data_IF_264272075232
#
_entry.id   IF_264272075232
#
_cell.length_a   1.000
_cell.length_b   1.000
_cell.length_c   1.000
_cell.angle_alpha   90.00
_cell.angle_beta   90.00
_cell.angle_gamma   90.00
#
_symmetry.space_group_name_H-M   'P 1'
#
loop_
_entity.id
_entity.type
_entity.pdbx_description
1 polymer ?
#
# COMPACT_ATOMS: atom_id res chain seq x y z
N UNK A 1 6.04 41.62 -11.28
CA UNK A 1 4.63 40.82 -11.36
C UNK A 1 4.96 39.70 -10.72
N UNK A 2 4.73 39.83 -9.30
CA UNK A 2 4.81 38.36 -8.42
C UNK A 2 3.75 37.51 -8.69
N UNK A 3 3.73 36.57 -9.32
CA UNK A 3 3.11 35.70 -9.42
C UNK A 3 3.07 34.94 -8.46
N UNK A 4 1.28 34.90 -7.98
CA UNK A 4 1.07 33.46 -6.84
C UNK A 4 1.82 32.59 -7.14
N UNK A 5 1.74 31.86 -5.77
CA UNK A 5 2.19 30.57 -5.73
C UNK A 5 0.98 29.22 -6.45
N UNK A 6 0.06 29.94 -6.31
CA UNK A 6 -1.62 29.67 -6.93
C UNK A 6 -0.97 29.23 -8.19
N UNK A 7 -0.65 30.32 -8.98
CA UNK A 7 -0.38 30.56 -10.56
C UNK A 7 0.91 29.80 -10.72
N UNK A 8 1.75 29.43 -10.19
CA UNK A 8 3.17 28.52 -10.37
C UNK A 8 2.86 27.07 -9.96
N UNK A 9 1.68 26.99 -9.07
CA UNK A 9 0.98 25.47 -9.19
C UNK A 9 0.03 25.03 -10.46
N UNK A 10 -0.64 26.16 -10.43
CA UNK A 10 -1.19 25.60 -12.22
C UNK A 10 -0.61 25.43 -13.22
N UNK A 11 0.78 26.30 -13.69
CA UNK A 11 2.01 25.98 -14.58
C UNK A 11 2.44 24.85 -14.47
N UNK A 12 2.82 24.31 -12.99
CA UNK A 12 3.46 23.13 -12.62
C UNK A 12 2.46 22.07 -12.61
N UNK A 13 1.38 21.87 -12.75
CA UNK A 13 0.35 20.87 -13.23
C UNK A 13 0.16 20.94 -14.78
N UNK A 14 0.01 22.03 -15.49
CA UNK A 14 0.02 21.65 -16.50
C UNK A 14 1.43 21.74 -17.89
N UNK A 15 2.32 21.74 -17.31
CA UNK A 15 3.28 21.40 -17.96
C UNK A 15 4.15 19.83 -17.31
N UNK A 16 3.31 19.18 -16.32
CA UNK A 16 3.89 17.93 -15.84
C UNK A 16 5.37 17.85 -15.07
N UNK A 17 5.81 19.35 -14.56
CA UNK A 17 6.85 19.40 -13.83
C UNK A 17 6.37 19.37 -12.43
N UNK A 18 7.88 18.96 -11.46
CA UNK A 18 7.92 19.31 -10.27
C UNK A 18 7.76 21.02 -10.31
N UNK A 19 7.52 21.33 -9.26
CA UNK A 19 7.08 22.86 -8.35
C UNK A 19 8.47 22.94 -7.47
N UNK A 20 9.21 23.84 -7.53
CA UNK A 20 10.57 24.06 -7.12
C UNK A 20 10.56 25.55 -6.11
N UNK A 21 9.83 25.66 -4.95
CA UNK A 21 9.61 26.77 -4.03
C UNK A 21 10.69 27.28 -3.39
N UNK A 22 11.57 28.07 -3.78
CA UNK A 22 12.99 28.53 -3.08
C UNK A 22 12.15 29.53 -1.64
N UNK A 23 12.52 29.02 -0.54
CA UNK A 23 12.08 29.89 1.14
C UNK A 23 13.78 30.75 1.30
N UNK A 24 13.76 31.62 0.80
CA UNK A 24 14.70 33.09 0.82
C UNK A 24 15.22 33.57 2.51
N UNK A 25 15.91 33.99 3.24
CA UNK A 25 15.89 34.41 4.37
C UNK A 25 17.62 35.25 4.32
N UNK A 26 17.37 36.28 4.50
CA UNK A 26 18.35 36.89 3.71
C UNK A 26 19.43 37.19 5.18
N UNK A 27 18.75 36.84 6.48
CA UNK A 27 19.11 37.09 8.03
C UNK A 27 20.53 35.55 8.52
N UNK A 28 19.96 34.44 7.37
CA UNK A 28 20.65 33.34 7.80
C UNK A 28 22.11 33.50 7.03
N UNK A 29 23.44 32.93 7.84
CA UNK A 29 24.75 33.28 7.68
C UNK A 29 25.11 32.14 6.60
N UNK A 30 24.37 31.26 5.91
CA UNK A 30 24.46 30.93 4.37
C UNK A 30 23.40 31.41 3.02
N UNK A 31 23.20 32.65 3.49
CA UNK A 31 22.23 32.59 2.28
C UNK A 31 23.13 33.37 0.88
N UNK A 32 24.00 34.05 1.39
CA UNK A 32 24.47 34.30 0.00
C UNK A 32 25.97 33.10 -0.74
N UNK A 33 25.70 32.15 0.12
CA UNK A 33 26.96 31.07 -0.43
C UNK A 33 25.67 29.80 -1.18
N UNK A 34 24.16 29.95 -0.59
CA UNK A 34 23.46 28.91 -1.69
C UNK A 34 22.88 29.81 -2.49
N UNK A 35 22.60 31.55 -2.38
CA UNK A 35 22.12 32.09 -3.75
C UNK A 35 23.46 31.67 -4.62
N UNK A 36 24.53 32.01 -4.54
CA UNK A 36 25.91 31.60 -5.35
C UNK A 36 25.31 30.17 -5.66
N UNK A 37 25.59 29.35 -5.44
CA UNK A 37 24.89 28.06 -5.66
C UNK A 37 23.81 27.81 -6.64
N UNK A 38 22.73 28.43 -6.33
CA UNK A 38 21.65 28.24 -7.29
C UNK A 38 21.74 28.83 -8.31
N UNK A 39 22.52 30.08 -8.04
CA UNK A 39 22.66 31.24 -9.50
C UNK A 39 23.74 30.26 -10.76
N UNK A 40 24.31 28.90 -10.22
CA UNK A 40 25.47 28.67 -11.00
C UNK A 40 24.27 28.11 -12.48
N UNK A 41 25.31 28.43 -13.41
CA UNK A 41 24.60 28.61 -14.67
C UNK A 41 23.98 26.83 -14.90
N UNK A 42 25.01 25.78 -14.85
CA UNK A 42 24.22 24.67 -14.68
C UNK A 42 22.90 24.27 -14.40
N UNK A 43 22.78 24.88 -12.76
CA UNK A 43 21.84 24.62 -11.96
C UNK A 43 20.02 25.37 -12.56
N UNK A 44 20.92 26.49 -13.20
CA UNK A 44 19.49 27.83 -13.12
C UNK A 44 18.91 26.59 -14.60
N UNK A 45 20.24 26.34 -15.85
CA UNK A 45 19.77 25.44 -17.29
C UNK A 45 18.67 24.33 -16.79
N UNK A 46 19.27 23.43 -15.47
CA UNK A 46 18.32 21.89 -15.37
C UNK A 46 17.05 22.39 -14.84
N UNK A 47 16.91 23.54 -13.92
CA UNK A 47 16.09 23.99 -13.68
C UNK A 47 14.76 24.70 -14.13
N UNK A 48 15.64 25.58 -14.97
CA UNK A 48 14.17 25.88 -16.28
C UNK A 48 14.09 24.68 -17.27
N UNK A 49 14.32 23.93 -17.82
CA UNK A 49 14.42 22.79 -18.29
C UNK A 49 13.75 21.83 -17.17
N UNK A 50 13.68 21.42 -16.38
CA UNK A 50 12.81 20.28 -15.92
C UNK A 50 11.97 20.40 -14.33
N UNK A 51 11.80 21.84 -14.11
CA UNK A 51 10.74 22.40 -13.30
C UNK A 51 10.09 23.48 -13.14
N UNK A 52 9.38 23.73 -12.40
CA UNK A 52 8.53 25.23 -12.39
C UNK A 52 9.37 25.87 -11.31
N UNK A 53 10.39 26.69 -11.11
CA UNK A 53 10.63 27.48 -10.23
C UNK A 53 9.85 28.45 -9.35
N UNK A 54 9.57 29.04 -8.27
CA UNK A 54 8.82 30.12 -7.21
C UNK A 54 9.48 30.43 -6.32
N UNK A 55 9.50 31.50 -5.99
CA UNK A 55 10.29 32.15 -4.36
C UNK A 55 9.61 33.00 -3.63
N UNK A 56 10.09 32.83 -2.43
CA UNK A 56 9.66 33.65 -1.79
C UNK A 56 10.82 34.05 -0.15
N UNK A 57 10.72 35.87 -0.13
CA UNK A 57 11.58 36.24 1.11
C UNK A 57 10.76 35.70 2.31
N UNK A 58 10.96 35.56 3.36
CA UNK A 58 10.58 34.50 4.59
C UNK A 58 11.37 36.24 5.63
N UNK A 59 12.28 37.11 5.29
CA UNK A 59 13.16 37.56 5.87
C UNK A 59 12.25 38.27 7.51
N UNK A 60 11.00 38.87 6.77
CA UNK A 60 10.10 39.67 7.43
C UNK A 60 9.08 38.74 8.38
N UNK A 61 9.61 37.23 8.11
CA UNK A 61 8.28 36.78 8.81
C UNK A 61 9.17 36.39 9.80
N UNK A 62 8.54 35.77 11.12
CA UNK A 62 8.80 35.22 11.61
C UNK A 62 8.89 33.35 12.29
N UNK A 63 9.54 33.30 11.07
CA UNK A 63 9.78 31.88 10.67
C UNK A 63 11.25 31.49 11.37
N UNK A 64 11.83 30.26 11.67
CA UNK A 64 12.39 30.02 12.68
C UNK A 64 14.23 29.71 11.38
N UNK A 65 14.93 30.89 11.71
CA UNK A 65 15.82 30.55 10.94
C UNK A 65 16.59 29.88 10.66
N UNK A 66 16.62 28.74 11.44
CA UNK A 66 18.38 28.15 11.64
C UNK A 66 17.57 27.13 10.20
N UNK A 67 16.18 26.63 10.07
CA UNK A 67 15.69 25.79 9.00
C UNK A 67 15.45 26.56 7.09
N UNK A 68 16.15 27.61 7.17
CA UNK A 68 16.05 28.44 6.15
C UNK A 68 17.74 28.91 5.63
N UNK A 69 17.92 29.19 4.30
CA UNK A 69 17.44 29.33 3.06
C UNK A 69 16.98 27.45 3.02
N UNK A 70 15.81 27.48 2.64
CA UNK A 70 15.32 26.10 1.76
C UNK A 70 14.59 25.97 0.58
N UNK A 71 15.02 25.28 0.03
CA UNK A 71 13.88 24.45 -1.25
C UNK A 71 13.53 23.28 -0.96
N UNK A 72 12.03 23.86 -1.37
CA UNK A 72 11.22 22.88 -0.98
C UNK A 72 11.03 22.10 -2.28
N UNK A 73 10.83 20.75 -2.67
CA UNK A 73 10.27 20.05 -3.99
C UNK A 73 8.40 19.84 -3.50
N UNK A 74 8.01 20.20 -4.68
CA UNK A 74 6.58 19.68 -4.73
C UNK A 74 5.72 19.37 -5.96
N UNK A 75 5.06 18.69 -6.30
CA UNK A 75 4.38 17.80 -7.32
C UNK A 75 2.54 18.01 -7.32
N UNK A 76 1.98 18.67 -8.59
CA UNK A 76 0.71 18.20 -8.75
C UNK A 76 0.27 17.65 -9.91
N UNK A 77 0.15 16.13 -9.76
CA UNK A 77 0.12 15.63 -10.80
C UNK A 77 -1.34 15.73 -12.08
N UNK A 78 -2.49 16.54 -11.66
CA UNK A 78 -3.49 17.22 -12.12
C UNK A 78 -4.49 18.50 -11.51
N UNK A 79 -4.53 19.31 -11.80
CA UNK A 79 -5.69 20.32 -11.74
C UNK A 79 -6.29 19.77 -10.25
N UNK A 80 -7.23 18.72 -10.04
CA UNK A 80 -8.31 18.60 -9.45
C UNK A 80 -7.41 17.73 -8.25
N UNK A 81 -6.12 17.27 -8.64
CA UNK A 81 -5.56 16.74 -7.32
C UNK A 81 -4.59 17.43 -6.64
N UNK A 82 -4.55 17.08 -4.98
CA UNK A 82 -3.55 17.81 -3.99
C UNK A 82 -2.04 18.08 -4.53
N UNK A 83 -2.04 19.33 -3.68
CA UNK A 83 -0.52 19.57 -3.95
C UNK A 83 0.30 18.63 -2.93
N UNK A 84 1.41 17.66 -3.73
CA UNK A 84 2.00 16.63 -3.15
C UNK A 84 3.47 17.27 -2.71
N UNK A 85 3.69 17.28 -1.19
CA UNK A 85 5.00 17.18 -1.06
C UNK A 85 5.64 16.45 -0.99
N UNK A 86 7.64 16.75 -1.90
CA UNK A 86 8.00 15.37 -1.96
C UNK A 86 9.26 15.37 -1.07
N UNK A 87 9.62 16.68 -0.68
CA UNK A 87 10.73 16.92 0.08
C UNK A 87 11.29 18.46 0.32
N UNK A 88 12.56 18.85 1.03
CA UNK A 88 12.99 19.90 1.55
C UNK A 88 14.91 19.86 1.24
N UNK A 89 14.80 20.82 0.67
CA UNK A 89 16.77 20.31 0.44
C UNK A 89 16.95 21.72 1.46
N UNK A 90 17.94 21.41 2.31
CA UNK A 90 18.74 22.39 3.28
C UNK A 90 20.07 22.80 2.44
N UNK A 91 20.31 23.53 2.69
CA UNK A 91 22.06 24.22 2.46
C UNK A 91 23.36 23.16 3.39
N UNK A 92 23.87 22.70 2.43
CA UNK A 92 24.86 22.18 4.00
C UNK A 92 26.37 22.71 3.32
N UNK A 93 26.98 22.53 4.17
CA UNK A 93 28.44 23.09 4.24
C UNK A 93 28.97 22.51 3.46
N UNK A 94 29.91 23.21 2.46
CA UNK A 94 30.71 22.82 1.18
C UNK A 94 29.43 22.08 0.19
N UNK A 95 28.52 22.27 0.11
CA UNK A 95 27.53 21.46 -0.94
C UNK A 95 27.23 22.14 -2.01
N UNK A 96 28.05 20.98 -2.76
CA UNK A 96 28.85 21.43 -5.13
C UNK A 96 27.23 21.55 -5.24
N UNK A 97 27.46 22.24 -6.77
CA UNK A 97 25.83 22.40 -7.36
C UNK A 97 25.30 21.08 -7.84
N UNK A 98 26.47 20.06 -7.84
CA UNK A 98 26.05 18.59 -8.50
C UNK A 98 25.59 17.73 -7.47
N UNK A 99 25.96 17.98 -6.18
CA UNK A 99 25.54 17.20 -5.01
C UNK A 99 23.76 17.62 -4.47
N UNK A 100 23.75 19.06 -5.20
CA UNK A 100 22.29 19.71 -5.29
C UNK A 100 21.26 19.11 -5.86
N UNK A 101 21.73 19.24 -7.11
CA UNK A 101 21.09 18.38 -8.10
C UNK A 101 20.74 17.00 -7.91
N UNK A 102 21.74 16.38 -7.76
CA UNK A 102 22.18 14.85 -7.36
C UNK A 102 20.68 14.85 -6.22
N UNK A 103 20.38 15.32 -4.93
CA UNK A 103 19.46 15.29 -4.08
C UNK A 103 18.52 15.67 -4.31
N UNK A 104 18.14 16.67 -5.28
CA UNK A 104 16.69 16.91 -5.65
C UNK A 104 16.15 15.95 -6.79
N UNK A 105 17.00 15.77 -7.44
CA UNK A 105 16.69 14.36 -8.64
C UNK A 105 16.56 13.16 -7.79
N UNK A 106 16.99 12.78 -6.62
CA UNK A 106 16.64 11.92 -5.46
C UNK A 106 15.32 11.57 -4.72
N UNK A 107 15.18 13.00 -4.27
CA UNK A 107 13.41 13.27 -3.89
C UNK A 107 13.02 13.13 -4.67
N UNK A 108 12.36 13.74 -6.00
CA UNK A 108 12.11 13.54 -7.38
C UNK A 108 11.45 11.86 -7.79
N UNK A 109 12.19 11.78 -7.52
CA UNK A 109 12.69 10.11 -8.47
C UNK A 109 11.49 9.59 -6.96
N UNK A 110 12.15 9.52 -6.21
CA UNK A 110 11.18 9.11 -4.81
C UNK A 110 9.92 9.18 -4.91
N UNK A 111 9.29 10.43 -5.09
CA UNK A 111 8.42 11.09 -5.10
C UNK A 111 7.46 10.72 -6.02
N UNK A 112 8.02 10.47 -7.43
CA UNK A 112 7.08 9.87 -8.67
C UNK A 112 7.00 8.88 -8.77
N UNK A 113 8.20 7.75 -7.95
CA UNK A 113 8.00 6.29 -8.07
C UNK A 113 6.26 6.25 -6.98
N UNK A 114 6.37 6.67 -5.75
CA UNK A 114 5.42 6.79 -4.85
C UNK A 114 4.07 7.13 -5.19
N UNK A 115 3.86 8.13 -6.03
CA UNK A 115 2.51 8.14 -6.96
C UNK A 115 2.64 7.23 -7.93
N UNK A 116 3.50 7.17 -8.48
CA UNK A 116 2.92 6.24 -9.95
C UNK A 116 2.28 4.42 -9.53
N UNK A 117 3.32 4.21 -7.96
CA UNK A 117 2.84 3.08 -7.37
C UNK A 117 0.92 3.39 -6.80
N UNK A 118 0.79 4.25 -6.36
CA UNK A 118 -0.51 4.45 -5.71
C UNK A 118 -1.72 4.52 -6.95
N UNK A 119 -0.81 4.89 -7.88
CA UNK A 119 -2.10 4.87 -9.19
C UNK A 119 -2.32 3.55 -9.55
N UNK A 120 -1.16 2.98 -9.55
CA UNK A 120 -1.11 1.18 -10.13
C UNK A 120 -2.07 0.63 -9.87
N UNK A 121 -1.87 0.51 -8.22
CA UNK A 121 -2.80 -0.23 -6.85
C UNK A 121 -4.49 0.55 -7.13
N UNK A 122 -4.81 2.03 -7.08
CA UNK A 122 -5.79 1.98 -7.64
C UNK A 122 -6.73 1.49 -8.33
N UNK A 123 -5.72 1.86 -9.95
CA UNK A 123 -6.52 1.05 -10.68
C UNK A 123 -6.78 -0.03 -10.98
N UNK A 124 -5.92 -1.12 -10.23
CA UNK A 124 -5.81 -2.29 -10.13
C UNK A 124 -7.01 -2.90 -9.24
N UNK A 125 -7.48 -1.85 -7.76
CA UNK A 125 -8.49 -2.40 -7.32
C UNK A 125 -9.80 -2.04 -8.34
N UNK A 126 -9.75 -0.86 -8.87
CA UNK A 126 -10.76 -0.72 -9.62
C UNK A 126 -11.24 -2.04 -10.92
N UNK A 127 -9.82 -2.21 -11.36
CA UNK A 127 -10.39 -3.58 -12.67
C UNK A 127 -10.74 -4.76 -12.04
N UNK A 128 -10.10 -5.09 -10.35
CA UNK A 128 -10.43 -6.50 -9.78
C UNK A 128 -12.05 -6.27 -9.12
N UNK A 129 -12.73 -5.19 -8.74
CA UNK A 129 -13.73 -4.61 -8.62
C UNK A 129 -14.63 -4.90 -9.69
N UNK A 130 -14.14 -4.62 -11.39
CA UNK A 130 -15.04 -4.74 -12.24
C UNK A 130 -15.32 -6.57 -12.56
N UNK A 131 -13.90 -7.09 -12.35
CA UNK A 131 -14.10 -8.11 -12.71
C UNK A 131 -14.74 -9.18 -11.83
N UNK A 132 -14.66 -9.19 -10.64
CA UNK A 132 -15.89 -9.53 -9.48
C UNK A 132 -17.40 -9.51 -10.11
N UNK A 133 -17.77 -7.95 -10.70
CA UNK A 133 -19.31 -8.19 -11.00
C UNK A 133 -19.24 -8.25 -11.84
N UNK A 134 -18.51 -8.20 -12.76
CA UNK A 134 -18.88 -9.29 -14.40
C UNK A 134 -19.06 -10.57 -14.07
N UNK A 135 -18.53 -10.96 -13.21
CA UNK A 135 -18.28 -12.83 -12.75
C UNK A 135 -19.63 -13.25 -12.06
N UNK A 136 -19.81 -12.17 -10.94
CA UNK A 136 -20.74 -12.27 -10.67
C UNK A 136 -22.19 -11.91 -11.27
N UNK A 137 -22.42 -11.33 -12.13
CA UNK A 137 -23.47 -11.33 -13.00
C UNK A 137 -23.87 -12.49 -13.88
N UNK A 138 -22.07 -12.71 -14.80
CA UNK A 138 -22.45 -13.97 -15.33
C UNK A 138 -22.88 -15.21 -14.64
N UNK A 139 -22.43 -15.29 -13.34
CA UNK A 139 -23.19 -16.48 -12.43
C UNK A 139 -24.64 -16.72 -11.67
N UNK A 140 -25.25 -15.35 -11.86
CA UNK A 140 -26.53 -15.31 -11.71
C UNK A 140 -27.43 -15.32 -13.19
N UNK A 141 -27.00 -15.09 -14.16
CA UNK A 141 -26.99 -15.10 -15.50
C UNK A 141 -27.71 -17.05 -15.58
N UNK A 142 -26.57 -17.75 -15.02
CA UNK A 142 -26.28 -19.21 -15.43
C UNK A 142 -27.04 -19.48 -14.46
N UNK A 143 -27.50 -19.17 -13.23
CA UNK A 143 -28.14 -19.86 -12.32
C UNK A 143 -29.94 -19.79 -12.61
N UNK A 144 -30.17 -18.67 -12.98
CA UNK A 144 -31.50 -18.59 -13.86
C UNK A 144 -31.72 -19.19 -14.79
N UNK A 145 -31.24 -19.46 -16.16
CA UNK A 145 -31.04 -20.21 -16.94
C UNK A 145 -31.74 -22.02 -16.56
N UNK A 146 -31.09 -22.31 -15.29
CA UNK A 146 -30.67 -23.56 -14.72
C UNK A 146 -31.84 -24.14 -14.22
N UNK A 147 -32.64 -22.47 -13.55
CA UNK A 147 -33.89 -22.61 -12.48
C UNK A 147 -35.06 -22.59 -13.43
N UNK A 148 -35.18 -22.06 -15.21
CA UNK A 148 -35.80 -21.86 -16.12
C UNK A 148 -36.11 -23.28 -16.79
N UNK A 149 -34.86 -24.13 -17.14
CA UNK A 149 -34.82 -25.23 -17.71
C UNK A 149 -35.18 -26.57 -16.48
N UNK A 150 -34.90 -26.14 -15.54
CA UNK A 150 -36.05 -27.22 -14.42
C UNK A 150 -37.24 -27.01 -14.57
N UNK A 151 -37.62 -25.88 -14.31
CA UNK A 151 -39.19 -25.49 -14.28
C UNK A 151 -39.73 -26.16 -15.54
N UNK A 152 -39.04 -25.88 -16.62
CA UNK A 152 -39.94 -26.44 -18.13
C UNK A 152 -40.09 -28.09 -18.41
N UNK A 153 -38.82 -28.24 -17.84
CA UNK A 153 -38.76 -29.77 -17.44
C UNK A 153 -39.67 -30.60 -16.73
N UNK A 154 -40.09 -29.49 -15.68
CA UNK A 154 -41.40 -30.06 -14.92
C UNK A 154 -43.21 -29.97 -15.45
N UNK A 155 -43.04 -28.49 -15.97
CA UNK A 155 -44.25 -28.79 -16.57
C UNK A 155 -44.27 -29.19 -17.80
N UNK A 156 -43.75 -30.39 -18.27
CA UNK A 156 -43.87 -31.14 -19.57
C UNK A 156 -43.91 -32.14 -18.84
N UNK A 157 -45.01 -33.40 -18.67
CA UNK A 157 -45.07 -34.39 -18.38
C UNK A 157 -44.57 -35.17 -19.47
N UNK A 158 -43.19 -35.50 -20.02
CA UNK A 158 -42.82 -36.77 -20.69
C UNK A 158 -43.15 -37.88 -20.08
N UNK A 159 -44.31 -38.50 -20.60
CA UNK A 159 -44.64 -39.74 -21.09
C UNK A 159 -43.47 -40.97 -21.14
N UNK A 160 -43.02 -41.50 -20.06
CA UNK A 160 -42.14 -43.04 -20.26
C UNK A 160 -42.50 -43.60 -21.70
N UNK A 161 -41.46 -43.53 -22.48
CA UNK A 161 -41.51 -44.81 -23.88
C UNK A 161 -40.33 -45.33 -22.85
N UNK A 162 -40.54 -46.74 -23.81
CA UNK A 162 -39.44 -47.82 -23.34
C UNK A 162 -38.14 -47.58 -24.00
N UNK A 163 -37.15 -47.29 -23.02
CA UNK A 163 -35.36 -47.00 -23.75
C UNK A 163 -34.87 -48.17 -24.34
N UNK A 164 -34.97 -48.18 -25.79
CA UNK A 164 -33.71 -49.11 -26.76
C UNK A 164 -32.76 -49.10 -26.05
N UNK A 165 -32.25 -50.67 -26.20
CA UNK A 165 -30.62 -51.31 -25.72
C UNK A 165 -30.31 -50.68 -27.47
N UNK A 166 -29.27 -49.81 -27.79
CA UNK A 166 -28.44 -50.07 -28.24
C UNK A 166 -27.68 -48.52 -28.86
N UNK A 167 -27.00 -48.41 -27.89
CA UNK A 167 -25.42 -47.19 -28.39
C UNK A 167 -24.22 -47.35 -27.66
N UNK A 168 -23.35 -48.20 -28.20
CA UNK A 168 -22.05 -48.52 -27.56
C UNK A 168 -21.48 -47.03 -27.77
N UNK A 169 -20.49 -46.89 -26.67
CA UNK A 169 -19.28 -46.02 -26.48
C UNK A 169 -19.43 -45.07 -26.14
N UNK A 170 -19.86 -44.89 -24.43
CA UNK A 170 -18.88 -44.62 -23.55
C UNK A 170 -17.13 -44.50 -23.48
N UNK A 171 -16.43 -43.30 -23.98
CA UNK A 171 -14.89 -43.14 -23.46
C UNK A 171 -15.44 -42.65 -22.06
N UNK A 172 -14.67 -43.61 -21.97
CA UNK A 172 -14.46 -43.88 -19.91
C UNK A 172 -13.11 -42.70 -20.13
N UNK A 173 -13.43 -41.64 -20.07
CA UNK A 173 -12.20 -40.76 -19.71
C UNK A 173 -12.53 -40.00 -18.43
N UNK A 174 -13.11 -40.51 -17.68
CA UNK A 174 -13.46 -39.82 -16.68
C UNK A 174 -12.12 -39.34 -15.84
N UNK A 175 -11.67 -38.29 -15.84
CA UNK A 175 -10.52 -37.69 -14.90
C UNK A 175 -10.05 -37.85 -13.73
N UNK A 176 -9.51 -39.33 -13.40
CA UNK A 176 -9.19 -40.10 -12.23
C UNK A 176 -7.88 -39.00 -11.41
N UNK A 177 -7.86 -37.83 -11.83
CA UNK A 177 -7.32 -36.75 -11.00
C UNK A 177 -7.55 -35.40 -10.44
N UNK A 178 -9.21 -35.44 -10.73
CA UNK A 178 -9.83 -34.05 -10.14
C UNK A 178 -10.49 -34.74 -8.39
N UNK A 179 -10.34 -36.19 -8.24
CA UNK A 179 -10.60 -36.63 -7.03
C UNK A 179 -9.64 -36.23 -5.60
N UNK A 180 -8.95 -36.28 -5.72
CA UNK A 180 -7.27 -36.25 -4.78
C UNK A 180 -7.35 -35.12 -4.42
N UNK A 181 -6.90 -33.82 -5.34
CA UNK A 181 -6.93 -32.57 -5.44
C UNK A 181 -8.17 -31.94 -4.17
N UNK A 182 -9.26 -32.03 -4.51
CA UNK A 182 -10.15 -31.87 -3.62
C UNK A 182 -10.62 -32.24 -2.42
N UNK A 183 -9.80 -33.83 -1.88
CA UNK A 183 -9.86 -34.60 -0.67
C UNK A 183 -7.98 -34.02 0.33
N UNK A 184 -7.32 -33.65 -0.87
CA UNK A 184 -6.18 -32.97 0.24
C UNK A 184 -6.66 -31.29 0.60
N UNK A 185 -6.76 -30.74 -0.22
CA UNK A 185 -8.04 -29.28 -0.06
C UNK A 185 -8.53 -29.14 0.95
N UNK A 186 -8.95 -30.25 1.16
CA UNK A 186 -10.38 -29.61 1.86
C UNK A 186 -9.86 -30.76 3.43
N UNK A 187 -8.97 -31.47 3.28
CA UNK A 187 -7.84 -32.02 4.25
C UNK A 187 -6.84 -30.74 5.38
N UNK A 188 -6.50 -29.92 3.88
CA UNK A 188 -5.56 -29.01 4.09
C UNK A 188 -6.76 -27.76 4.76
N UNK A 189 -7.65 -27.82 4.43
CA UNK A 189 -8.48 -26.77 4.98
C UNK A 189 -9.41 -26.82 6.35
N UNK A 190 -9.41 -28.23 6.78
CA UNK A 190 -9.93 -28.64 7.68
C UNK A 190 -9.52 -28.58 8.81
N UNK A 191 -7.65 -28.36 8.55
CA UNK A 191 -6.57 -28.60 9.45
C UNK A 191 -6.32 -27.46 9.79
N UNK A 192 -6.31 -26.24 8.71
CA UNK A 192 -6.13 -24.97 8.81
C UNK A 192 -7.04 -24.38 9.93
N UNK A 193 -8.57 -24.87 9.63
CA UNK A 193 -9.88 -24.29 10.39
C UNK A 193 -9.79 -25.09 12.10
N UNK A 194 -9.11 -26.07 12.21
CA UNK A 194 -8.81 -26.59 13.69
C UNK A 194 -7.77 -25.72 14.21
N UNK A 195 -6.32 -25.56 13.56
CA UNK A 195 -5.55 -24.86 13.86
C UNK A 195 -6.04 -23.68 14.67
N UNK A 196 -7.04 -22.65 13.77
CA UNK A 196 -7.23 -21.78 13.61
C UNK A 196 -8.73 -21.45 14.89
N UNK A 197 -8.98 -22.25 14.97
CA UNK A 197 -9.72 -22.38 16.44
C UNK A 197 -9.37 -22.34 17.79
N UNK A 198 -7.93 -23.21 17.72
CA UNK A 198 -6.97 -23.47 18.79
C UNK A 198 -6.73 -22.09 19.35
N UNK A 199 -5.85 -21.42 17.83
CA UNK A 199 -5.46 -19.84 18.62
C UNK A 199 -6.84 -18.99 18.83
N UNK A 200 -7.81 -18.95 18.52
CA UNK A 200 -8.78 -17.89 18.75
C UNK A 200 -9.39 -18.55 20.50
N UNK A 201 -8.92 -19.43 20.54
CA UNK A 201 -9.25 -19.77 22.17
C UNK A 201 -8.15 -19.32 22.77
N UNK A 202 -7.06 -19.10 22.27
CA UNK A 202 -5.65 -18.88 23.14
C UNK A 202 -5.42 -17.14 23.06
N UNK A 203 -6.34 -16.47 22.35
CA UNK A 203 -6.03 -14.73 22.38
C UNK A 203 -6.81 -14.43 23.61
N UNK A 204 -5.61 -13.83 24.33
CA UNK A 204 -6.60 -12.96 25.39
C UNK A 204 -7.19 -11.73 24.95
N UNK A 205 -7.94 -11.65 25.83
CA UNK A 205 -8.75 -10.58 25.97
C UNK A 205 -7.63 -8.84 25.68
N UNK A 206 -8.32 -7.96 24.83
CA UNK A 206 -7.67 -6.53 24.81
C UNK A 206 -6.68 -5.72 26.19
N UNK A 207 -5.46 -5.14 26.55
CA UNK A 207 -5.40 -4.90 27.84
C UNK A 207 -6.37 -3.90 27.83
N UNK A 208 -6.64 -3.44 29.20
CA UNK A 208 -7.27 -1.38 29.14
C UNK A 208 -6.44 -0.73 30.17
N UNK A 209 -5.33 -1.12 30.30
CA UNK A 209 -4.78 -0.32 30.96
C UNK A 209 -2.79 -1.28 31.66
N UNK A 210 -2.25 0.03 31.69
CA UNK A 210 -0.63 -0.03 31.78
C UNK A 210 -0.49 0.39 30.47
N UNK A 211 1.52 0.42 30.42
CA UNK A 211 2.59 0.53 29.57
C UNK A 211 1.43 -0.02 28.05
N UNK A 212 0.83 0.47 27.34
CA UNK A 212 0.77 -0.12 26.46
C UNK A 212 1.13 -0.23 24.53
N UNK A 213 0.75 -0.95 24.11
CA UNK A 213 1.81 -0.98 22.71
C UNK A 213 0.63 -1.11 21.96
N UNK A 214 0.65 -0.26 20.45
CA UNK A 214 -0.46 0.59 19.97
C UNK A 214 0.16 -0.57 18.71
N UNK A 215 -0.25 -1.81 18.09
CA UNK A 215 0.59 -2.37 16.96
C UNK A 215 -1.20 -2.24 15.99
N UNK A 216 -0.78 -1.80 14.80
CA UNK A 216 -1.47 -1.84 13.60
C UNK A 216 -0.73 -2.23 12.50
N UNK A 217 -1.59 -3.26 11.61
CA UNK A 217 -1.64 -4.25 10.82
C UNK A 217 -1.65 -3.38 9.65
N UNK A 218 -1.14 -3.40 8.14
CA UNK A 218 -1.82 -3.29 7.19
C UNK A 218 -2.24 -4.19 6.01
N UNK A 219 -2.96 -4.88 5.84
CA UNK A 219 -2.85 -5.85 4.80
C UNK A 219 -3.04 -5.38 3.70
N UNK A 220 -2.23 -6.27 2.65
CA UNK A 220 -2.12 -6.08 1.07
C UNK A 220 -3.66 -5.30 0.07
N UNK A 221 -5.05 -5.76 0.73
CA UNK A 221 -6.09 -5.12 0.79
C UNK A 221 -6.68 -4.18 1.18
N UNK A 222 -5.44 -3.53 1.71
CA UNK A 222 -5.89 -2.16 2.39
C UNK A 222 -6.59 -2.27 3.69
N UNK A 223 -7.16 -3.28 4.06
CA UNK A 223 -7.80 -3.42 5.69
C UNK A 223 -6.55 -3.24 6.84
N UNK A 224 -7.38 -3.01 8.03
CA UNK A 224 -6.07 -2.68 8.71
C UNK A 224 -6.61 -3.14 10.21
N UNK A 225 -5.77 -4.27 10.99
CA UNK A 225 -6.01 -5.16 12.20
C UNK A 225 -4.98 -3.74 12.61
N UNK A 226 -5.94 -3.35 14.10
CA UNK A 226 -5.60 -2.42 14.80
C UNK A 226 -5.59 -2.56 16.46
N UNK A 227 -4.81 -3.46 17.18
CA UNK A 227 -4.58 -4.22 18.12
C UNK A 227 -3.76 -3.32 19.31
N UNK A 228 -4.04 -3.21 20.35
CA UNK A 228 -2.80 -2.91 21.95
C UNK A 228 -2.74 -4.54 22.41
N UNK A 229 -1.06 -4.47 22.77
CA UNK A 229 -0.35 -5.22 23.49
C UNK A 229 0.06 -4.66 24.59
N UNK A 230 0.79 -5.51 25.33
CA UNK A 230 1.44 -5.35 26.66
C UNK A 230 2.64 -5.35 26.23
N UNK A 231 4.17 -4.81 25.99
CA UNK A 231 5.85 -4.76 26.27
C UNK A 231 6.02 -6.50 26.22
N UNK A 232 5.25 -7.36 27.58
CA UNK A 232 5.76 -8.40 27.78
C UNK A 232 5.13 -9.49 26.94
N UNK A 233 4.23 -9.27 25.88
CA UNK A 233 3.36 -10.26 25.22
C UNK A 233 4.49 -10.65 24.32
N UNK A 234 4.43 -11.73 23.83
CA UNK A 234 5.43 -12.42 22.51
C UNK A 234 4.66 -11.91 21.77
N UNK A 235 5.83 -11.81 20.25
CA UNK A 235 5.15 -11.77 19.29
C UNK A 235 4.82 -13.06 18.10
N UNK A 236 4.72 -14.16 18.64
CA UNK A 236 3.60 -15.08 18.51
C UNK A 236 2.22 -14.88 18.45
N UNK A 237 2.38 -13.91 19.57
CA UNK A 237 0.86 -13.37 19.70
C UNK A 237 -0.05 -12.70 18.78
N UNK A 238 0.94 -11.58 17.79
CA UNK A 238 1.02 -10.80 17.17
C UNK A 238 0.77 -11.64 15.41
N UNK A 239 1.31 -12.39 15.27
CA UNK A 239 1.46 -13.81 14.12
C UNK A 239 0.15 -14.49 14.38
N UNK A 240 -0.27 -15.23 15.12
CA UNK A 240 -1.11 -15.81 15.54
C UNK A 240 -2.51 -14.96 15.31
N UNK A 241 -2.54 -13.87 15.52
CA UNK A 241 -3.80 -12.90 15.74
C UNK A 241 -3.53 -12.49 13.81
N UNK A 242 -2.71 -12.29 13.44
CA UNK A 242 -2.32 -12.15 11.92
C UNK A 242 -2.98 -13.13 10.95
N UNK A 243 -2.51 -14.57 11.31
CA UNK A 243 -3.35 -15.47 10.84
C UNK A 243 -4.44 -15.86 10.89
N UNK A 244 -5.14 -15.24 12.26
CA UNK A 244 -6.42 -15.57 12.04
C UNK A 244 -7.14 -14.71 11.72
N UNK A 245 -6.91 -13.29 11.81
CA UNK A 245 -7.66 -12.17 10.88
C UNK A 245 -7.34 -12.34 9.24
N UNK A 246 -6.22 -13.16 8.91
CA UNK A 246 -6.30 -13.52 7.29
C UNK A 246 -6.88 -14.56 7.01
N UNK A 247 -7.32 -15.52 7.95
CA UNK A 247 -8.53 -16.45 7.54
C UNK A 247 -9.59 -15.90 7.77
N UNK A 248 -10.66 -15.23 8.71
CA UNK A 248 -11.76 -14.74 8.93
C UNK A 248 -11.43 -13.86 7.32
N UNK A 249 -11.09 -13.38 7.04
CA UNK A 249 -11.11 -12.43 5.34
C UNK A 249 -11.14 -13.08 3.92
N UNK A 250 -10.62 -14.83 4.68
CA UNK A 250 -10.23 -15.36 3.02
C UNK A 250 -8.79 -15.04 2.17
N UNK A 251 -8.25 -14.55 2.86
CA UNK A 251 -6.76 -14.05 2.40
C UNK A 251 -5.93 -15.09 1.78
N UNK A 252 -5.81 -15.31 0.79
CA UNK A 252 -4.82 -16.88 0.86
C UNK A 252 -3.45 -16.25 0.27
N UNK A 253 -2.78 -16.36 1.46
CA UNK A 253 -1.19 -15.96 1.87
C UNK A 253 -0.91 -17.20 3.16
N UNK A 254 0.05 -17.93 2.25
CA UNK A 254 0.67 -19.34 3.07
C UNK A 254 1.62 -19.02 4.04
N UNK A 255 2.45 -17.85 3.42
CA UNK A 255 3.40 -17.38 4.28
C UNK A 255 3.64 -15.57 4.14
N UNK A 256 4.01 -15.28 5.26
CA UNK A 256 3.99 -13.81 5.00
C UNK A 256 5.17 -13.57 6.33
N UNK A 257 6.06 -12.65 5.80
CA UNK A 257 6.28 -11.73 7.28
C UNK A 257 5.66 -10.08 7.27
N UNK A 258 5.93 -9.43 8.57
CA UNK A 258 5.45 -8.16 9.22
C UNK A 258 6.76 -7.55 9.11
N UNK A 259 6.46 -6.39 7.94
CA UNK A 259 7.92 -5.41 7.84
C UNK A 259 7.31 -4.30 8.91
N UNK A 260 8.24 -3.27 9.42
CA UNK A 260 7.99 -1.86 10.03
C UNK A 260 9.23 -0.90 9.46
N UNK A 261 9.11 -0.02 8.92
CA UNK A 261 10.25 0.67 7.78
C UNK A 261 11.12 1.45 9.07
N UNK A 262 10.54 2.14 10.04
CA UNK A 262 11.20 2.51 11.42
C UNK A 262 10.33 1.95 12.40
N UNK A 263 11.15 1.66 13.61
CA UNK A 263 12.77 1.15 13.20
C UNK A 263 13.03 -0.22 12.13
N UNK A 264 13.41 -0.62 11.52
CA UNK A 264 13.26 -1.30 10.35
C UNK A 264 13.73 -2.85 11.26
N UNK A 265 12.53 -3.17 11.00
CA UNK A 265 12.42 -4.60 11.64
C UNK A 265 11.32 -5.12 10.93
N UNK A 266 11.50 -6.55 11.32
CA UNK A 266 10.72 -7.67 10.54
C UNK A 266 10.49 -8.94 11.88
N UNK A 267 9.35 -8.89 11.30
CA UNK A 267 9.05 -9.98 12.51
C UNK A 267 8.75 -11.49 11.19
N UNK A 268 9.32 -12.87 11.72
CA UNK A 268 8.59 -13.87 11.26
C UNK A 268 8.69 -14.81 12.54
N UNK A 269 8.76 -16.29 11.25
CA UNK A 269 8.59 -17.61 12.41
C UNK A 269 9.75 -17.28 13.29
N UNK A 270 11.26 -16.80 13.09
CA UNK A 270 12.37 -17.12 13.84
C UNK A 270 12.12 -15.84 14.85
N UNK A 271 11.29 -15.07 15.14
CA UNK A 271 11.09 -14.47 16.30
C UNK A 271 10.09 -14.32 17.08
N UNK A 272 9.41 -15.34 16.88
CA UNK A 272 7.98 -15.58 17.80
C UNK A 272 8.20 -16.02 19.17
N UNK A 273 9.13 -16.20 19.71
CA UNK A 273 9.36 -16.55 21.13
C UNK A 273 9.92 -15.11 21.87
N UNK A 274 10.10 -14.06 20.97
CA UNK A 274 11.12 -12.86 21.46
C UNK A 274 9.58 -12.01 21.95
N UNK A 275 10.05 -11.25 22.84
CA UNK A 275 9.24 -10.14 24.02
C UNK A 275 8.86 -8.66 22.78
N UNK A 276 7.70 -8.16 22.85
CA UNK A 276 7.92 -6.63 21.94
C UNK A 276 8.91 -5.61 23.00
N UNK A 277 8.76 -6.04 24.33
CA UNK A 277 10.10 -5.00 24.92
C UNK A 277 11.16 -5.48 24.32
N UNK A 278 11.75 -6.92 23.96
CA UNK A 278 13.53 -7.66 23.75
C UNK A 278 13.70 -6.58 22.34
N UNK A 279 12.26 -6.54 21.71
CA UNK A 279 12.68 -5.93 19.97
C UNK A 279 12.44 -4.42 20.46
N UNK A 280 12.69 -3.55 21.15
CA UNK A 280 12.61 -2.21 21.68
C UNK A 280 11.26 -1.48 20.92
N UNK A 281 10.02 -2.11 20.72
CA UNK A 281 8.91 -1.55 20.31
C UNK A 281 8.49 -0.95 21.48
N UNK A 282 8.44 0.47 21.28
CA UNK A 282 7.38 1.39 21.75
C UNK A 282 6.32 2.23 21.53
N UNK A 283 5.44 2.57 22.48
CA UNK A 283 4.08 3.55 21.43
C UNK A 283 3.43 2.99 20.46
N UNK A 284 3.50 3.27 19.63
CA UNK A 284 2.49 3.14 18.22
C UNK A 284 3.47 2.60 16.91
N UNK A 285 3.17 1.36 16.33
CA UNK A 285 3.72 0.64 15.24
C UNK A 285 3.16 0.40 14.18
N UNK A 286 3.77 0.43 12.90
CA UNK A 286 2.45 0.41 11.92
C UNK A 286 3.69 -1.09 11.06
N UNK A 287 2.83 -2.00 10.96
CA UNK A 287 3.50 -3.09 10.48
C UNK A 287 2.88 -3.47 9.32
N UNK A 288 3.57 -3.51 8.03
CA UNK A 288 2.48 -4.33 6.51
C UNK A 288 3.18 -5.85 6.40
N UNK A 289 2.33 -6.10 5.89
CA UNK A 289 2.65 -7.89 5.65
C UNK A 289 3.51 -7.59 4.26
N UNK A 290 4.59 -8.72 4.28
CA UNK A 290 4.65 -9.04 2.93
C UNK A 290 4.33 -10.25 2.55
N UNK A 291 3.50 -10.92 1.78
CA UNK A 291 3.50 -12.05 1.01
C UNK A 291 5.06 -12.33 0.42
N UNK A 292 5.51 -14.33 1.27
CA UNK A 292 6.75 -14.66 0.50
C UNK A 292 6.96 -15.53 -0.87
#
# INVERSE_FOLDING_TARGET
>A
MDASLTDATTVAALEKKPLLVYLACSLHENYDHYNKLLAAPHVVETFQENYVCWGCDLTELNVPVEELPALLIMYKKSESDPLTYFGTVYYQDKMTAQSLLDQIAGIVSIGIAHITQADMERQFQEDSRRIVEEQQREYEEAVEADRRMLAQASETPQFFGPFDETAETVPEAAPKNASTESFEEKRAKAEKAERMEVIRAGIPAEPRGGEMLRIRVVYPDGTKLQRNFLPSDKVALLLNLVELDMFDHQMDIDAFELYVAIPKLCLNDGNRDSTFEELQLKGSCVFRIRAL
#
